data_IF_429795258807
#
_entry.id   IF_429795258807
#
_cell.length_a   1.000
_cell.length_b   1.000
_cell.length_c   1.000
_cell.angle_alpha   90.00
_cell.angle_beta   90.00
_cell.angle_gamma   90.00
#
_symmetry.space_group_name_H-M   'P 1'
#
loop_
_entity.id
_entity.type
_entity.pdbx_description
1 polymer ?
#
# COMPACT_ATOMS: atom_id res chain seq x y z
N UNK A 1 -20.86 9.62 -80.89
CA UNK A 1 -20.06 9.08 -80.77
C UNK A 1 -19.41 9.36 -79.99
N UNK A 2 -19.13 8.30 -78.71
CA UNK A 2 -18.79 8.67 -77.35
C UNK A 2 -17.18 8.31 -77.09
N UNK A 3 -15.93 8.23 -77.01
CA UNK A 3 -14.89 8.49 -76.61
C UNK A 3 -14.38 7.57 -75.10
N UNK A 4 -13.90 6.42 -75.29
CA UNK A 4 -13.33 5.74 -74.04
C UNK A 4 -12.50 6.58 -73.03
N UNK A 5 -12.32 6.75 -71.71
CA UNK A 5 -11.05 6.31 -71.18
C UNK A 5 -11.60 5.19 -69.93
N UNK A 6 -11.05 3.85 -69.52
CA UNK A 6 -10.91 3.69 -68.42
C UNK A 6 -10.09 4.06 -67.25
N UNK A 7 -10.66 3.95 -65.91
CA UNK A 7 -9.82 4.23 -64.90
C UNK A 7 -9.65 2.94 -63.90
N UNK A 8 -8.95 2.05 -63.84
CA UNK A 8 -8.61 1.49 -62.40
C UNK A 8 -8.36 2.04 -61.56
N UNK A 9 -9.35 2.14 -60.24
CA UNK A 9 -8.87 2.56 -58.72
C UNK A 9 -9.03 1.27 -57.57
N UNK A 10 -7.43 1.35 -57.36
CA UNK A 10 -7.25 0.71 -56.26
C UNK A 10 -7.08 1.72 -55.01
N UNK A 11 -8.78 1.21 -54.02
CA UNK A 11 -7.92 1.97 -53.33
C UNK A 11 -8.00 0.19 -52.00
N UNK A 12 -6.74 0.86 -51.23
CA UNK A 12 -6.43 0.09 -50.01
C UNK A 12 -7.34 -0.39 -49.05
N UNK A 13 -7.77 -2.00 -48.40
CA UNK A 13 -7.72 -2.30 -47.74
C UNK A 13 -6.88 -1.46 -46.21
N UNK A 14 -7.86 -0.42 -45.87
CA UNK A 14 -7.22 0.06 -44.23
C UNK A 14 -6.86 -1.51 -43.30
N UNK A 15 -6.04 -1.86 -43.48
CA UNK A 15 -5.68 -2.57 -42.25
C UNK A 15 -5.58 -2.24 -41.15
N UNK A 16 -6.83 -2.31 -40.21
CA UNK A 16 -7.09 -2.41 -39.02
C UNK A 16 -6.29 -2.62 -38.43
N UNK A 17 -5.23 -1.99 -38.05
CA UNK A 17 -4.18 -2.53 -36.77
C UNK A 17 -5.05 -2.67 -35.30
N UNK A 18 -5.89 -3.82 -35.30
CA UNK A 18 -6.10 -3.89 -33.83
C UNK A 18 -4.85 -4.39 -32.72
N UNK A 19 -4.67 -3.21 -32.40
CA UNK A 19 -3.77 -2.97 -31.02
C UNK A 19 -4.85 -3.66 -29.97
N UNK A 20 -5.13 -5.09 -29.50
CA UNK A 20 -5.47 -5.36 -28.82
C UNK A 20 -5.51 -4.42 -27.28
N UNK A 21 -6.04 -3.27 -27.42
CA UNK A 21 -5.94 -2.57 -25.98
C UNK A 21 -6.68 -3.46 -25.26
N UNK A 22 -6.01 -3.13 -24.39
CA UNK A 22 -6.66 -4.10 -22.61
C UNK A 22 -7.17 -2.74 -21.68
N UNK A 23 -8.40 -2.96 -22.45
CA UNK A 23 -9.17 -1.75 -21.56
C UNK A 23 -9.48 -2.07 -20.33
N UNK A 24 -9.06 -0.83 -19.44
CA UNK A 24 -8.53 -1.37 -18.32
C UNK A 24 -9.59 -1.56 -17.64
N UNK A 25 -10.09 -2.96 -16.29
CA UNK A 25 -11.08 -3.06 -15.61
C UNK A 25 -11.34 -2.53 -14.21
N UNK A 26 -12.14 -1.48 -14.29
CA UNK A 26 -12.57 -0.80 -13.38
C UNK A 26 -12.74 -1.47 -11.88
N UNK A 27 -12.12 -2.01 -11.17
CA UNK A 27 -12.23 -2.58 -9.69
C UNK A 27 -12.91 -1.73 -8.73
N UNK A 28 -12.58 -0.61 -8.29
CA UNK A 28 -13.64 0.10 -7.74
C UNK A 28 -13.76 1.47 -8.11
N UNK A 29 -14.93 2.19 -7.86
CA UNK A 29 -14.82 4.05 -7.71
C UNK A 29 -15.50 4.09 -6.80
N UNK A 30 -15.16 5.10 -5.90
CA UNK A 30 -15.69 6.11 -4.67
C UNK A 30 -15.58 7.55 -5.00
N UNK A 31 -16.31 8.19 -4.86
CA UNK A 31 -16.22 9.83 -5.68
C UNK A 31 -15.44 9.96 -6.85
N UNK A 32 -14.33 10.61 -6.44
CA UNK A 32 -13.69 11.19 -7.42
C UNK A 32 -11.98 9.93 -7.48
N UNK A 33 -12.11 9.03 -6.37
CA UNK A 33 -11.15 8.34 -6.66
C UNK A 33 -11.77 6.72 -7.39
N UNK A 34 -10.61 5.97 -7.92
CA UNK A 34 -11.13 4.75 -9.08
C UNK A 34 -9.80 4.47 -9.05
N UNK A 35 -9.96 2.72 -8.76
CA UNK A 35 -9.03 1.56 -8.75
C UNK A 35 -9.46 1.40 -10.12
N UNK A 36 -8.19 0.65 -10.91
CA UNK A 36 -7.91 0.16 -12.32
C UNK A 36 -7.11 -0.63 -12.72
N UNK A 37 -7.54 -1.87 -12.95
CA UNK A 37 -6.33 -2.45 -13.04
C UNK A 37 -5.82 -2.76 -14.74
N UNK A 38 -4.80 -2.70 -15.31
CA UNK A 38 -4.43 -2.99 -16.48
C UNK A 38 -3.68 -4.21 -16.93
N UNK A 39 -3.95 -5.01 -17.46
CA UNK A 39 -2.78 -6.28 -17.11
C UNK A 39 -2.60 -6.81 -15.85
N UNK A 40 -1.01 -6.53 -15.54
CA UNK A 40 -0.49 -6.78 -14.64
C UNK A 40 -0.08 -5.41 -13.45
N UNK A 41 -0.53 -4.38 -13.58
CA UNK A 41 -0.84 -3.16 -13.04
C UNK A 41 -1.73 -2.91 -12.88
N UNK A 42 -2.12 -2.17 -11.29
CA UNK A 42 -3.34 -1.22 -10.50
C UNK A 42 -2.22 0.12 -10.64
N UNK A 43 -3.73 0.86 -10.87
CA UNK A 43 -3.82 2.29 -11.07
C UNK A 43 -4.32 2.67 -9.89
N UNK A 44 -4.31 3.77 -9.14
CA UNK A 44 -5.12 4.16 -8.01
C UNK A 44 -4.95 5.76 -8.69
N UNK A 45 -6.01 6.16 -9.29
CA UNK A 45 -6.52 7.20 -9.98
C UNK A 45 -7.05 8.44 -8.46
N UNK A 46 -6.99 9.65 -8.95
CA UNK A 46 -7.86 11.02 -8.67
C UNK A 46 -8.18 11.84 -9.61
N UNK A 47 -9.64 12.20 -9.99
CA UNK A 47 -9.65 13.28 -10.63
C UNK A 47 -10.40 14.45 -9.82
N UNK A 48 -9.74 15.34 -9.09
CA UNK A 48 -9.46 16.70 -8.60
C UNK A 48 -10.88 17.24 -9.10
N UNK A 49 -11.45 18.34 -8.33
CA UNK A 49 -12.48 19.62 -8.38
C UNK A 49 -11.88 20.13 -9.60
N UNK A 50 -10.77 20.56 -9.79
CA UNK A 50 -10.81 21.41 -11.14
C UNK A 50 -10.54 20.49 -12.31
N UNK A 51 -10.54 19.32 -12.97
CA UNK A 51 -10.65 18.17 -13.52
C UNK A 51 -9.09 17.44 -14.25
N UNK A 52 -8.37 18.21 -12.70
CA UNK A 52 -7.01 18.22 -12.96
C UNK A 52 -7.32 16.01 -12.50
N UNK A 53 -6.51 14.83 -13.29
CA UNK A 53 -6.30 13.97 -13.11
C UNK A 53 -4.48 13.52 -12.79
N UNK A 54 -4.81 12.97 -11.60
CA UNK A 54 -3.76 12.16 -10.87
C UNK A 54 -3.60 10.67 -10.89
N UNK A 55 -2.56 10.38 -11.14
CA UNK A 55 -2.49 8.53 -11.41
C UNK A 55 -1.13 8.08 -10.59
N UNK A 56 -1.92 7.06 -9.82
CA UNK A 56 -0.39 6.19 -9.26
C UNK A 56 -0.45 4.77 -9.50
N UNK A 57 0.71 3.73 -9.62
CA UNK A 57 0.97 2.99 -9.98
C UNK A 57 2.36 1.99 -9.15
N UNK A 58 2.31 2.56 -8.51
CA UNK A 58 3.52 2.09 -7.70
C UNK A 58 3.50 1.85 -5.73
N UNK A 59 1.64 2.04 -5.60
CA UNK A 59 1.05 1.43 -4.40
C UNK A 59 0.65 0.41 -3.96
N UNK A 60 0.04 -0.69 -4.80
CA UNK A 60 -0.22 -1.68 -5.23
C UNK A 60 0.56 -2.64 -6.07
N UNK A 61 0.81 -3.91 -5.24
CA UNK A 61 1.35 -4.54 -6.12
C UNK A 61 0.62 -5.40 -6.92
N UNK A 62 1.35 -6.14 -8.17
CA UNK A 62 0.78 -6.87 -9.42
C UNK A 62 0.40 -8.13 -8.65
N UNK A 63 0.71 -8.52 -7.77
CA UNK A 63 0.21 -9.81 -7.50
C UNK A 63 -0.96 -10.02 -6.27
N UNK A 64 -1.65 -8.74 -6.00
CA UNK A 64 -2.79 -9.23 -5.21
C UNK A 64 -3.69 -9.27 -5.74
N UNK A 65 -4.69 -10.14 -4.99
CA UNK A 65 -6.33 -10.57 -6.00
C UNK A 65 -7.13 -9.46 -5.67
N UNK A 66 -8.17 -9.20 -6.45
CA UNK A 66 -9.03 -8.11 -6.39
C UNK A 66 -9.85 -8.21 -4.45
N UNK A 67 -9.83 -9.21 -4.09
CA UNK A 67 -10.73 -9.42 -3.02
C UNK A 67 -9.50 -8.72 -1.71
N UNK A 68 -8.47 -8.55 -2.12
CA UNK A 68 -7.05 -8.64 -1.22
C UNK A 68 -7.12 -6.92 -1.44
N UNK A 69 -7.95 -6.03 -2.19
CA UNK A 69 -7.95 -4.77 -2.23
C UNK A 69 -9.53 -3.82 -1.74
N UNK A 70 -9.41 -2.90 -1.07
CA UNK A 70 -10.31 -2.32 -0.60
C UNK A 70 -10.13 -0.93 -0.73
N UNK A 71 -11.31 0.24 -1.64
CA UNK A 71 -10.89 1.26 -1.64
C UNK A 71 -12.32 1.82 -0.43
N UNK A 72 -11.99 2.56 0.16
CA UNK A 72 -13.31 2.84 0.91
C UNK A 72 -13.24 4.53 1.87
N UNK A 73 -14.42 5.43 1.63
CA UNK A 73 -14.82 6.45 2.20
C UNK A 73 -13.80 6.31 3.89
N UNK A 74 -13.79 7.29 4.24
CA UNK A 74 -13.38 7.46 6.26
C UNK A 74 -14.85 8.93 6.03
N UNK A 75 -14.29 9.83 4.89
CA UNK A 75 -15.30 10.82 5.02
C UNK A 75 -15.63 11.63 4.02
N UNK A 76 -16.37 12.54 3.30
CA UNK A 76 -16.52 12.83 2.18
C UNK A 76 -15.28 13.27 1.24
N UNK A 77 -14.28 13.80 2.06
CA UNK A 77 -12.57 14.47 1.40
C UNK A 77 -11.56 13.41 1.52
N UNK A 78 -12.12 12.39 2.52
CA UNK A 78 -10.84 11.07 2.97
C UNK A 78 -11.27 10.21 2.53
N UNK A 79 -10.23 9.21 1.76
CA UNK A 79 -10.45 7.99 1.12
C UNK A 79 -9.12 7.35 1.58
N UNK A 80 -9.81 5.85 1.89
CA UNK A 80 -8.82 5.17 2.57
C UNK A 80 -8.39 4.01 1.26
N UNK A 81 -7.02 3.24 1.31
CA UNK A 81 -6.51 2.08 0.22
C UNK A 81 -6.12 1.23 1.32
N UNK A 82 -6.94 -0.51 1.47
CA UNK A 82 -6.64 -1.24 2.44
C UNK A 82 -6.02 -2.51 1.18
N UNK A 83 -5.34 -2.91 1.55
CA UNK A 83 -4.37 -4.08 1.03
C UNK A 83 -3.75 -5.38 2.25
N UNK A 84 -4.70 -5.97 1.89
CA UNK A 84 -4.46 -7.33 2.99
C UNK A 84 -3.15 -8.51 2.36
N UNK A 85 -2.53 -8.36 2.86
CA UNK A 85 -1.30 -9.60 2.18
C UNK A 85 -1.45 -10.72 3.74
N UNK A 86 -1.12 -11.71 3.58
CA UNK A 86 -1.16 -13.31 3.74
C UNK A 86 -0.89 -13.12 5.18
N UNK A 87 0.03 -11.78 5.75
CA UNK A 87 0.54 -11.83 6.94
C UNK A 87 0.52 -10.35 7.72
N UNK A 88 0.23 -9.35 6.87
CA UNK A 88 0.26 -7.97 7.15
C UNK A 88 -0.84 -7.76 6.15
N UNK A 89 -1.39 -6.05 7.07
CA UNK A 89 -2.34 -5.65 6.27
C UNK A 89 -1.84 -3.91 5.98
N UNK A 90 -1.58 -3.38 4.50
CA UNK A 90 -1.48 -1.77 4.51
C UNK A 90 -2.60 -1.20 4.20
N UNK A 91 -2.48 0.22 5.34
CA UNK A 91 -3.69 1.01 5.19
C UNK A 91 -2.67 2.52 4.52
N UNK A 92 -3.40 2.99 3.20
CA UNK A 92 -2.79 4.56 2.72
C UNK A 92 -4.50 4.82 3.21
N UNK A 93 -3.98 6.14 3.47
CA UNK A 93 -4.48 7.20 3.53
C UNK A 93 -4.78 8.90 3.11
N UNK A 94 -5.76 9.21 2.43
CA UNK A 94 -5.72 10.21 1.55
C UNK A 94 -6.01 11.06 1.67
N UNK A 95 -5.86 13.06 1.71
CA UNK A 95 -7.29 13.58 1.19
C UNK A 95 -7.57 13.96 0.13
N UNK A 96 -9.02 14.26 -0.05
CA UNK A 96 -9.31 14.38 -1.67
C UNK A 96 -9.09 16.20 -1.73
N UNK A 97 -9.05 16.97 -2.06
CA UNK A 97 -9.14 18.76 -2.54
C UNK A 97 -7.24 19.20 -2.56
N UNK A 98 -7.60 20.44 -4.16
CA UNK A 98 -7.71 20.00 -5.54
C UNK A 98 -6.59 19.21 -6.17
N UNK A 99 -5.48 18.66 -5.15
CA UNK A 99 -4.40 18.13 -4.81
C UNK A 99 -4.44 16.74 -4.14
N UNK A 100 -4.29 15.47 -4.14
CA UNK A 100 -4.12 14.59 -3.61
C UNK A 100 -3.36 14.45 -2.77
N UNK A 101 -3.34 14.51 -1.30
CA UNK A 101 -2.44 14.47 -0.48
C UNK A 101 -2.38 13.02 0.51
N UNK A 102 -0.86 12.48 0.91
CA UNK A 102 -1.20 11.59 1.56
C UNK A 102 -1.05 12.01 2.79
N UNK A 103 -2.37 11.23 3.41
CA UNK A 103 -2.60 11.51 5.38
C UNK A 103 -1.70 10.54 5.99
N UNK A 104 -1.74 9.20 5.77
CA UNK A 104 -0.81 8.10 6.46
C UNK A 104 -0.48 7.44 5.45
N UNK A 105 -0.03 6.36 5.92
CA UNK A 105 0.58 5.08 5.43
C UNK A 105 0.96 4.09 6.77
N UNK A 106 0.50 2.97 6.66
CA UNK A 106 0.60 2.09 7.99
C UNK A 106 0.61 0.55 7.24
N UNK A 107 1.46 -0.06 8.52
CA UNK A 107 1.55 -1.46 8.13
C UNK A 107 0.67 -2.00 9.37
N UNK A 108 0.10 -2.85 9.84
CA UNK A 108 -0.80 -3.96 10.59
C UNK A 108 0.30 -5.19 10.27
N UNK A 109 0.52 -5.21 11.91
CA UNK A 109 1.23 -6.81 11.67
C UNK A 109 0.67 -7.64 13.06
N UNK A 110 -0.28 -8.60 12.69
CA UNK A 110 -0.99 -9.70 13.45
C UNK A 110 0.27 -10.35 14.29
N UNK A 111 0.45 -10.05 15.63
CA UNK A 111 1.34 -11.43 16.52
C UNK A 111 0.50 -12.04 17.02
N UNK A 112 1.21 -13.55 16.70
CA UNK A 112 0.32 -14.45 17.42
C UNK A 112 -0.21 -14.62 18.91
N UNK A 113 -0.78 -15.51 19.17
CA UNK A 113 -1.80 -15.05 20.22
C UNK A 113 -1.29 -16.25 21.07
N UNK A 114 -0.67 -16.73 22.47
CA UNK A 114 0.22 -17.29 23.11
C UNK A 114 -0.72 -18.81 23.12
N UNK A 115 -1.81 -18.81 23.24
CA UNK A 115 -2.58 -19.50 23.59
C UNK A 115 -4.16 -19.06 22.48
N UNK A 116 -5.22 -20.35 22.67
CA UNK A 116 -6.65 -20.30 21.94
C UNK A 116 -7.37 -19.45 22.78
N UNK A 117 -6.78 -19.03 23.44
CA UNK A 117 -8.04 -18.16 24.71
C UNK A 117 -7.42 -16.34 24.78
N UNK A 118 -6.56 -16.13 24.49
CA UNK A 118 -5.78 -14.58 24.13
C UNK A 118 -6.70 -14.41 22.46
N UNK A 119 -6.77 -13.47 22.32
CA UNK A 119 -7.05 -12.20 21.29
C UNK A 119 -5.64 -12.25 20.69
N UNK A 120 -5.59 -12.13 19.19
CA UNK A 120 -4.30 -11.66 18.60
C UNK A 120 -4.16 -10.61 18.71
N UNK A 121 -2.56 -10.38 18.98
CA UNK A 121 -2.71 -8.67 19.27
C UNK A 121 -1.48 -7.71 17.89
N UNK A 122 -2.30 -6.96 17.59
CA UNK A 122 -2.14 -5.92 16.47
C UNK A 122 -1.09 -4.74 16.82
N UNK A 123 -0.01 -5.21 16.11
CA UNK A 123 1.65 -4.39 15.80
C UNK A 123 0.58 -3.27 14.57
N UNK A 124 0.79 -1.96 15.11
CA UNK A 124 0.80 -1.41 14.17
C UNK A 124 2.12 -0.02 13.93
N UNK A 125 2.45 -0.03 12.65
CA UNK A 125 4.09 0.24 12.33
C UNK A 125 3.45 1.48 10.75
N UNK A 126 3.74 3.12 11.47
CA UNK A 126 3.48 3.85 10.27
C UNK A 126 4.49 4.72 10.39
N UNK A 127 4.05 5.28 8.60
CA UNK A 127 5.48 6.19 8.22
C UNK A 127 5.48 7.61 8.74
N UNK A 128 6.90 7.71 9.40
CA UNK A 128 6.83 9.12 9.95
C UNK A 128 7.07 10.25 9.04
N UNK A 129 6.18 11.23 9.72
CA UNK A 129 5.36 12.49 8.79
C UNK A 129 6.60 13.05 7.85
N UNK A 130 7.61 13.10 8.31
CA UNK A 130 9.15 13.53 7.46
C UNK A 130 8.93 12.84 6.02
N UNK A 131 8.39 11.52 5.99
CA UNK A 131 8.25 11.16 4.78
C UNK A 131 6.99 11.32 3.93
N UNK A 132 6.05 11.33 4.71
CA UNK A 132 4.56 11.64 3.82
C UNK A 132 4.72 12.68 3.25
N UNK A 133 5.41 13.98 4.16
CA UNK A 133 4.95 15.40 3.61
C UNK A 133 5.95 15.61 2.28
N UNK A 134 7.33 14.66 1.98
CA UNK A 134 8.13 14.79 1.08
C UNK A 134 7.47 14.75 -0.21
N UNK A 135 6.68 13.54 -0.38
CA UNK A 135 6.10 12.86 -1.69
C UNK A 135 4.56 13.37 -2.48
N UNK A 136 4.60 13.62 -3.18
CA UNK A 136 3.50 14.04 -4.06
C UNK A 136 2.66 12.51 -4.63
N UNK A 137 1.50 12.39 -4.67
CA UNK A 137 1.10 11.50 -4.82
C UNK A 137 1.50 10.62 -6.22
N UNK A 138 1.70 11.27 -7.31
CA UNK A 138 2.08 10.49 -8.50
C UNK A 138 3.58 9.71 -7.94
N UNK A 139 4.24 10.24 -7.18
CA UNK A 139 5.60 9.73 -6.76
C UNK A 139 5.49 8.42 -5.69
N UNK A 140 4.32 8.43 -5.01
CA UNK A 140 4.37 7.94 -3.76
C UNK A 140 4.46 6.24 -4.20
N UNK A 141 5.02 5.70 -3.21
CA UNK A 141 6.01 4.21 -3.50
C UNK A 141 5.56 3.43 -2.08
N UNK A 142 4.77 2.68 -2.10
CA UNK A 142 4.56 1.82 -1.10
C UNK A 142 5.95 1.09 -0.35
N UNK A 143 6.60 0.68 -0.91
CA UNK A 143 8.18 0.00 -0.59
C UNK A 143 8.70 1.25 0.04
N UNK A 144 8.88 2.66 -0.44
CA UNK A 144 9.56 3.71 0.36
C UNK A 144 9.17 3.79 1.59
N UNK A 145 7.63 4.06 1.64
CA UNK A 145 6.78 4.74 1.95
C UNK A 145 7.00 3.69 3.86
N UNK A 146 6.38 2.61 3.67
CA UNK A 146 6.31 1.37 4.54
C UNK A 146 8.15 0.72 4.65
N UNK A 147 9.13 1.39 4.34
CA UNK A 147 10.51 0.87 4.55
C UNK A 147 11.07 1.01 6.33
N UNK A 148 11.51 0.15 6.58
CA UNK A 148 11.66 0.05 8.23
C UNK A 148 11.96 0.88 8.84
N UNK A 149 13.14 1.96 7.98
CA UNK A 149 13.73 3.34 8.35
C UNK A 149 12.73 4.06 8.85
N UNK A 150 11.70 4.12 8.18
CA UNK A 150 10.74 5.40 7.59
C UNK A 150 9.65 4.89 8.94
N UNK A 151 9.64 3.79 9.44
CA UNK A 151 8.45 3.22 10.33
C UNK A 151 8.68 3.68 12.13
N UNK A 152 7.14 4.35 12.37
CA UNK A 152 7.25 4.23 13.81
C UNK A 152 6.23 3.47 14.41
N UNK A 153 6.30 3.62 15.78
CA UNK A 153 5.51 2.50 16.11
C UNK A 153 3.76 3.29 16.63
N UNK A 154 2.69 2.63 16.20
CA UNK A 154 1.92 3.53 16.76
C UNK A 154 0.75 2.92 17.81
N UNK A 155 1.65 3.64 18.83
CA UNK A 155 0.89 3.59 19.91
C UNK A 155 2.12 2.37 20.75
N UNK A 156 1.82 2.00 21.94
CA UNK A 156 2.32 0.99 22.64
C UNK A 156 1.09 -0.36 22.67
N UNK A 157 2.10 -1.56 22.42
CA UNK A 157 1.45 -2.78 22.07
C UNK A 157 2.41 -3.66 23.42
N UNK A 158 1.21 -4.65 24.21
CA UNK A 158 1.89 -5.54 24.75
C UNK A 158 1.45 -6.89 23.84
N UNK A 159 2.77 -7.98 23.67
CA UNK A 159 3.19 -9.25 23.40
C UNK A 159 3.81 -9.57 24.27
N UNK A 160 3.73 -11.03 23.93
CA UNK A 160 4.29 -12.51 24.33
C UNK A 160 5.55 -12.52 23.95
N UNK A 161 6.67 -13.04 24.69
CA UNK A 161 7.59 -13.91 23.83
C UNK A 161 7.14 -15.08 23.46
N UNK A 162 7.79 -15.53 22.35
CA UNK A 162 7.09 -16.43 21.95
C UNK A 162 8.24 -17.66 22.00
N UNK A 163 9.44 -17.29 21.84
CA UNK A 163 10.60 -18.25 22.21
C UNK A 163 11.03 -18.73 23.67
N UNK A 164 11.66 -19.77 23.77
CA UNK A 164 11.90 -20.12 24.58
C UNK A 164 12.90 -19.43 25.53
N UNK A 165 13.79 -18.20 24.93
CA UNK A 165 14.86 -17.53 25.66
C UNK A 165 15.01 -16.57 25.00
N UNK A 166 14.97 -15.06 25.56
CA UNK A 166 15.21 -13.79 24.57
C UNK A 166 16.37 -13.15 25.42
N UNK A 167 17.41 -13.04 25.20
CA UNK A 167 18.36 -11.99 26.23
C UNK A 167 17.75 -10.67 26.23
N UNK A 168 18.02 -9.81 27.33
CA UNK A 168 17.53 -8.24 27.33
C UNK A 168 18.87 -7.49 27.20
N UNK A 169 18.67 -6.70 26.52
CA UNK A 169 20.11 -5.85 26.39
C UNK A 169 19.86 -4.81 26.74
N UNK A 170 21.14 -4.16 27.60
CA UNK A 170 21.45 -2.26 27.64
C UNK A 170 21.43 -1.61 26.45
N UNK A 171 21.73 -0.35 26.60
CA UNK A 171 21.27 0.65 25.81
C UNK A 171 22.61 0.31 24.74
N UNK A 172 23.88 0.17 25.49
CA UNK A 172 25.05 -0.03 24.67
C UNK A 172 25.26 -1.61 24.11
N UNK A 173 24.45 -2.79 23.93
CA UNK A 173 24.34 -3.93 23.66
C UNK A 173 25.54 -4.60 24.21
N UNK A 174 25.77 -4.35 25.44
CA UNK A 174 27.61 -5.02 25.96
C UNK A 174 27.20 -6.26 26.31
N UNK A 175 27.95 -6.92 25.99
CA UNK A 175 27.72 -8.41 25.94
C UNK A 175 28.36 -9.08 27.61
N UNK A 176 27.65 -8.62 28.71
CA UNK A 176 27.79 -9.21 30.06
C UNK A 176 27.30 -10.79 29.96
N UNK A 177 28.44 -11.30 31.25
CA UNK A 177 28.58 -12.76 31.32
C UNK A 177 26.99 -13.45 31.99
N UNK A 178 26.44 -12.49 32.75
CA UNK A 178 25.37 -12.65 33.51
C UNK A 178 23.87 -11.58 32.50
N UNK A 179 23.91 -12.30 31.31
CA UNK A 179 22.76 -11.43 30.97
C UNK A 179 21.02 -11.48 31.46
N UNK A 180 19.90 -10.91 32.07
CA UNK A 180 18.48 -11.39 32.42
C UNK A 180 18.47 -11.65 30.87
N UNK A 181 17.19 -12.35 31.01
CA UNK A 181 16.24 -12.95 29.98
C UNK A 181 14.91 -13.12 29.87
N UNK A 182 13.82 -12.84 29.11
CA UNK A 182 12.92 -12.96 29.15
C UNK A 182 12.63 -14.29 28.65
N UNK A 183 11.29 -15.46 28.88
CA UNK A 183 11.27 -16.84 28.80
C UNK A 183 9.78 -16.92 27.61
N UNK A 184 9.32 -17.60 26.88
CA UNK A 184 7.94 -18.17 26.22
C UNK A 184 7.02 -18.19 27.72
N UNK A 185 6.15 -17.12 27.18
CA UNK A 185 5.16 -16.32 27.99
C UNK A 185 5.36 -15.24 28.96
N UNK A 186 6.24 -14.56 28.58
CA UNK A 186 6.16 -13.46 29.42
C UNK A 186 5.45 -12.45 28.58
N UNK A 187 4.83 -11.43 29.27
CA UNK A 187 4.20 -10.31 28.39
C UNK A 187 5.36 -9.00 28.72
N UNK A 188 5.00 -7.92 27.68
CA UNK A 188 6.51 -6.92 27.63
C UNK A 188 5.44 -6.02 26.99
N UNK A 189 5.69 -4.96 27.23
CA UNK A 189 5.32 -3.55 26.35
C UNK A 189 6.45 -2.77 25.42
N UNK A 190 5.52 -3.18 24.31
CA UNK A 190 6.90 -2.76 23.49
C UNK A 190 6.30 -1.26 23.17
N UNK A 191 7.46 -0.21 23.48
CA UNK A 191 7.26 1.31 23.23
C UNK A 191 7.79 1.80 22.35
N UNK A 192 8.74 1.55 21.40
CA UNK A 192 9.09 2.40 20.15
C UNK A 192 9.62 0.90 19.41
N UNK A 193 9.34 1.26 18.22
CA UNK A 193 9.78 0.81 16.88
C UNK A 193 11.14 1.41 16.61
N UNK A 194 12.53 0.29 16.45
CA UNK A 194 13.80 0.88 15.77
C UNK A 194 14.09 -0.27 15.08
N UNK A 195 15.04 0.30 14.10
CA UNK A 195 15.87 -0.55 13.20
C UNK A 195 16.79 -0.69 13.87
N UNK A 196 17.35 -2.39 13.84
CA UNK A 196 18.97 -2.51 14.21
C UNK A 196 20.10 -1.69 13.42
N UNK A 197 20.62 -0.87 13.58
CA UNK A 197 22.25 -0.50 12.91
C UNK A 197 22.81 -1.26 12.56
#
# INVERSE_FOLDING_TARGET
MRCFIYKLIFILTCSFFGVSGVIPEIQANINEWSLLKNGESYFLNYKGSKGIAYSNNSLIDADLDRSSIALTTKSDEVVSLVLSYPRDIYSFIFSSEPTPHILSACKQINLSAIDDSQAATIMVLCSKSSVLNNESFTKLNAEQLLSPNNLYLDGKVKVAIENEKVFLFDDDNVQRKNRPYLIKGDVVEVLEYKTPC
#
